data_IF_705160428053
#
_entry.id   IF_705160428053
#
_cell.length_a   1.000
_cell.length_b   1.000
_cell.length_c   1.000
_cell.angle_alpha   90.00
_cell.angle_beta   90.00
_cell.angle_gamma   90.00
#
_symmetry.space_group_name_H-M   'P 1'
#
loop_
_entity.id
_entity.type
_entity.pdbx_description
1 polymer ?
#
# COMPACT_ATOMS: atom_id res chain seq x y z
N UNK A 1 19.95 -6.13 -1.51
CA UNK A 1 18.69 -6.30 -0.51
C UNK A 1 19.28 -4.86 0.05
N UNK A 2 18.48 -3.58 0.18
CA UNK A 2 19.17 -2.23 1.46
C UNK A 2 18.54 -2.89 2.76
N UNK A 3 19.82 -2.90 3.38
CA UNK A 3 19.71 -2.95 5.06
C UNK A 3 20.35 -1.83 5.22
N UNK A 4 19.55 -1.18 6.50
CA UNK A 4 19.94 0.06 7.38
C UNK A 4 20.54 -0.32 8.70
N UNK A 5 21.95 -0.81 8.97
CA UNK A 5 22.30 -0.82 10.19
C UNK A 5 22.42 0.14 11.28
N UNK A 6 21.57 0.22 12.41
CA UNK A 6 22.15 1.09 13.57
C UNK A 6 23.41 0.86 14.06
N UNK A 7 24.31 1.49 14.20
CA UNK A 7 25.48 1.34 15.28
C UNK A 7 25.49 2.51 16.30
N UNK A 8 25.91 2.30 17.69
CA UNK A 8 25.68 2.62 18.69
C UNK A 8 27.75 2.94 18.79
N UNK A 9 28.46 4.28 18.81
CA UNK A 9 29.59 4.41 18.50
C UNK A 9 30.07 5.91 19.84
N UNK A 10 31.45 5.40 19.89
CA UNK A 10 32.15 6.40 20.81
C UNK A 10 33.88 6.37 20.32
N UNK A 11 33.92 7.80 19.87
CA UNK A 11 35.03 8.45 19.25
C UNK A 11 35.30 9.38 20.07
N UNK A 12 36.88 9.66 19.54
CA UNK A 12 37.72 11.00 19.99
C UNK A 12 37.94 11.98 18.90
N UNK A 13 37.98 13.17 19.53
CA UNK A 13 38.38 13.90 18.06
C UNK A 13 40.02 14.43 18.51
N UNK A 14 40.91 15.07 17.58
CA UNK A 14 42.23 15.39 17.72
C UNK A 14 42.32 16.08 18.97
N UNK A 15 41.44 16.46 20.10
CA UNK A 15 41.88 17.16 20.95
C UNK A 15 41.63 16.84 22.23
N UNK A 16 41.34 15.24 22.21
CA UNK A 16 41.10 14.29 23.01
C UNK A 16 39.46 14.07 23.91
N UNK A 17 38.20 15.03 22.89
CA UNK A 17 37.00 14.77 23.65
C UNK A 17 36.66 13.99 23.13
N UNK A 18 35.84 13.14 24.15
CA UNK A 18 34.92 11.80 23.85
C UNK A 18 33.61 12.30 23.31
N UNK A 19 33.21 11.42 22.33
CA UNK A 19 31.97 11.98 21.48
C UNK A 19 31.19 10.49 21.30
N UNK A 20 30.02 10.45 21.64
CA UNK A 20 29.06 9.34 21.24
C UNK A 20 27.91 9.49 20.46
N UNK A 21 27.35 8.39 19.64
CA UNK A 21 26.45 8.61 19.12
C UNK A 21 25.97 7.38 18.59
N UNK A 22 24.47 7.32 17.58
CA UNK A 22 24.15 6.45 17.06
C UNK A 22 23.87 7.03 15.40
N UNK A 23 24.33 6.31 14.61
CA UNK A 23 24.45 6.34 13.39
C UNK A 23 23.87 4.86 12.82
N UNK A 24 22.91 5.14 11.40
CA UNK A 24 22.40 4.34 10.63
C UNK A 24 23.22 4.21 9.76
N UNK A 25 23.75 3.21 9.32
CA UNK A 25 24.49 3.24 7.24
C UNK A 25 24.40 1.51 7.61
N UNK A 26 24.91 1.18 5.86
CA UNK A 26 24.34 0.10 5.07
C UNK A 26 25.88 -0.57 5.74
N UNK A 27 27.25 -0.30 5.94
CA UNK A 27 28.33 -0.86 6.11
C UNK A 27 29.10 -0.22 7.32
N UNK A 28 29.41 -1.33 7.59
CA UNK A 28 30.81 -0.64 9.10
C UNK A 28 31.64 0.41 8.27
N UNK A 29 31.80 -0.06 7.09
CA UNK A 29 33.00 1.15 6.71
C UNK A 29 32.27 2.34 6.49
N UNK A 30 31.21 2.48 5.82
CA UNK A 30 30.73 3.66 5.85
C UNK A 30 30.82 5.00 7.08
N UNK A 31 30.57 3.89 7.96
CA UNK A 31 30.54 4.51 9.62
C UNK A 31 31.91 5.12 9.99
N UNK A 32 33.18 3.92 9.23
CA UNK A 32 34.25 4.78 9.55
C UNK A 32 34.91 6.38 8.53
N UNK A 33 34.49 5.62 7.67
CA UNK A 33 34.42 6.44 6.48
C UNK A 33 33.70 8.07 6.97
N UNK A 34 32.38 8.00 7.44
CA UNK A 34 32.12 9.20 8.30
C UNK A 34 32.57 9.56 9.36
N UNK A 35 33.27 8.93 10.22
CA UNK A 35 34.11 9.69 11.04
C UNK A 35 35.61 9.63 10.82
N UNK A 36 35.71 9.44 9.80
CA UNK A 36 36.93 10.05 9.45
C UNK A 36 36.86 11.50 8.91
N UNK A 37 35.87 11.90 8.33
CA UNK A 37 35.52 13.01 7.22
C UNK A 37 35.24 14.13 8.24
N UNK A 38 34.66 13.57 9.59
CA UNK A 38 34.23 14.68 10.69
C UNK A 38 35.43 14.46 12.19
N UNK A 39 36.87 13.86 11.41
CA UNK A 39 38.03 14.02 12.49
C UNK A 39 37.79 13.44 13.73
N UNK A 40 37.30 12.18 13.28
CA UNK A 40 36.70 11.54 14.78
C UNK A 40 37.66 9.90 14.60
N UNK A 41 38.41 9.79 15.69
CA UNK A 41 38.92 8.58 15.70
C UNK A 41 38.13 7.16 16.23
N UNK A 42 37.57 5.65 16.19
CA UNK A 42 37.07 5.40 16.75
C UNK A 42 37.40 4.70 18.04
N UNK A 43 36.83 4.73 19.22
CA UNK A 43 37.31 4.26 20.57
C UNK A 43 36.61 3.10 20.75
N UNK A 44 35.17 2.73 20.21
CA UNK A 44 33.97 1.53 20.61
C UNK A 44 32.95 1.44 19.38
N UNK A 45 32.98 0.74 18.40
CA UNK A 45 31.55 0.56 17.36
C UNK A 45 30.97 -0.75 17.58
N UNK A 46 29.12 -0.63 18.13
CA UNK A 46 28.55 -1.30 18.89
C UNK A 46 27.60 -1.69 17.60
N UNK A 47 27.57 -2.51 16.96
CA UNK A 47 26.05 -3.12 16.18
C UNK A 47 25.29 -3.16 16.78
N UNK A 48 24.16 -2.75 16.57
CA UNK A 48 22.47 -2.54 17.53
C UNK A 48 21.85 -3.81 16.91
N UNK A 49 20.76 -3.17 15.86
CA UNK A 49 20.06 -3.66 15.03
C UNK A 49 19.88 -3.43 13.46
N UNK A 50 19.75 -4.52 12.54
CA UNK A 50 19.30 -4.28 11.49
C UNK A 50 18.12 -3.89 11.20
N UNK A 51 17.86 -2.76 10.63
CA UNK A 51 16.65 -2.05 9.98
C UNK A 51 16.44 -2.52 8.41
N UNK A 52 14.83 -3.35 8.11
CA UNK A 52 14.79 -3.00 6.59
C UNK A 52 13.06 -2.79 6.47
N UNK A 53 12.91 -2.28 4.88
CA UNK A 53 12.12 -2.04 5.00
C UNK A 53 10.51 -1.71 5.48
N UNK A 54 10.55 -3.11 6.35
CA UNK A 54 9.43 -3.74 6.86
C UNK A 54 8.92 -2.35 8.38
N UNK A 55 10.43 -2.28 8.87
CA UNK A 55 10.74 -1.38 10.35
C UNK A 55 10.12 -0.04 10.06
N UNK A 56 10.33 0.44 8.41
CA UNK A 56 9.96 2.04 8.22
C UNK A 56 8.29 1.99 8.27
N UNK A 57 7.43 2.45 9.15
CA UNK A 57 6.31 2.41 9.21
C UNK A 57 5.51 3.79 8.49
N UNK A 58 4.52 3.42 7.70
CA UNK A 58 3.78 4.84 7.22
C UNK A 58 3.58 5.76 8.43
N UNK A 59 2.75 5.62 9.86
CA UNK A 59 2.61 6.39 10.64
C UNK A 59 3.43 7.21 11.33
N UNK A 60 4.75 6.83 11.06
CA UNK A 60 5.78 7.12 11.99
C UNK A 60 6.20 8.70 10.47
N UNK A 61 6.79 8.29 9.50
CA UNK A 61 6.57 9.21 8.31
C UNK A 61 5.42 10.11 7.99
N UNK A 62 3.95 9.83 8.40
CA UNK A 62 3.35 10.69 8.33
C UNK A 62 3.22 12.00 9.86
N UNK A 63 3.38 11.26 10.46
CA UNK A 63 4.00 11.84 11.97
C UNK A 63 5.43 13.05 11.39
N UNK A 64 6.11 12.42 11.36
CA UNK A 64 7.77 12.98 10.38
C UNK A 64 7.36 14.20 9.72
N UNK A 65 6.15 14.10 8.49
CA UNK A 65 5.97 15.19 7.79
C UNK A 65 4.87 16.46 8.43
N UNK A 66 4.16 15.82 9.27
CA UNK A 66 3.29 16.64 10.04
C UNK A 66 3.87 17.33 11.36
N UNK A 67 4.45 16.98 11.80
CA UNK A 67 5.40 17.57 12.59
C UNK A 67 6.68 18.66 12.21
N UNK A 68 7.06 18.04 11.29
CA UNK A 68 7.90 18.97 10.62
C UNK A 68 7.13 20.15 10.09
N UNK A 69 6.00 20.19 9.34
CA UNK A 69 5.42 21.19 9.07
C UNK A 69 4.95 22.06 10.02
N UNK A 70 4.25 21.35 11.19
CA UNK A 70 4.05 22.52 12.26
C UNK A 70 5.15 22.99 12.86
N UNK A 71 6.41 22.76 12.79
CA UNK A 71 7.54 22.94 13.54
C UNK A 71 7.78 24.58 12.44
N UNK A 72 8.12 24.21 11.29
CA UNK A 72 8.44 25.36 9.93
C UNK A 72 6.91 26.44 9.78
N UNK A 73 5.48 25.95 10.50
CA UNK A 73 4.61 27.14 10.61
C UNK A 73 4.78 27.77 11.67
N UNK A 74 5.69 27.33 13.11
CA UNK A 74 5.18 27.97 14.29
C UNK A 74 6.85 28.84 14.05
N UNK A 75 7.60 28.99 12.78
CA UNK A 75 8.71 29.50 12.36
C UNK A 75 9.98 28.96 12.94
N UNK A 76 10.05 28.24 13.32
CA UNK A 76 11.38 27.31 13.68
C UNK A 76 11.64 26.89 12.57
N UNK A 77 13.21 27.07 12.49
CA UNK A 77 14.84 26.78 11.58
C UNK A 77 14.68 25.05 11.21
N UNK A 78 14.47 24.61 10.10
CA UNK A 78 14.04 23.63 9.67
C UNK A 78 15.28 22.68 10.65
N UNK A 79 16.54 22.29 10.58
CA UNK A 79 17.84 22.15 11.06
C UNK A 79 17.62 22.18 12.43
N UNK A 80 16.71 23.00 13.68
CA UNK A 80 16.50 22.80 14.85
C UNK A 80 15.53 22.34 15.16
N UNK A 81 14.49 22.11 14.69
CA UNK A 81 12.90 21.32 14.28
C UNK A 81 13.30 19.97 13.61
N UNK A 82 14.45 19.26 13.09
CA UNK A 82 14.74 18.27 13.12
C UNK A 82 15.32 17.57 14.28
N UNK A 83 16.27 18.56 15.21
CA UNK A 83 16.59 18.24 16.26
C UNK A 83 15.75 17.71 17.33
N UNK A 84 14.69 18.41 17.44
CA UNK A 84 14.01 18.69 19.03
C UNK A 84 13.06 17.66 18.24
N UNK A 85 12.54 17.14 17.11
CA UNK A 85 11.62 15.78 16.78
C UNK A 85 12.81 14.06 16.88
N UNK A 86 13.78 14.79 16.61
CA UNK A 86 14.62 13.49 16.88
C UNK A 86 15.07 13.31 18.84
N UNK A 87 15.03 14.62 19.33
CA UNK A 87 15.18 14.07 21.00
C UNK A 87 13.87 13.59 21.30
N UNK A 88 13.12 13.29 20.65
CA UNK A 88 11.19 13.60 21.44
C UNK A 88 10.63 12.23 20.76
N UNK A 89 11.17 11.69 19.90
CA UNK A 89 10.88 10.69 18.81
C UNK A 89 10.88 9.30 19.51
N UNK A 90 10.26 8.36 19.81
CA UNK A 90 10.15 7.09 20.51
C UNK A 90 10.91 6.25 19.62
N UNK A 91 11.14 5.88 18.53
CA UNK A 91 12.14 5.08 17.70
C UNK A 91 13.59 5.34 17.78
N UNK A 92 14.58 4.66 17.87
CA UNK A 92 15.98 5.15 17.55
C UNK A 92 16.47 5.42 16.32
N UNK A 93 15.64 4.35 15.30
CA UNK A 93 16.33 4.58 14.01
C UNK A 93 15.61 5.86 13.21
N UNK A 94 14.13 6.32 14.01
CA UNK A 94 14.10 7.61 13.22
C UNK A 94 14.86 8.92 13.85
N UNK A 95 15.05 8.78 15.33
CA UNK A 95 16.02 9.91 15.98
C UNK A 95 17.08 9.75 15.43
N UNK A 96 17.93 8.77 14.64
CA UNK A 96 19.28 8.85 14.21
C UNK A 96 19.00 9.10 12.45
N UNK A 97 17.63 8.71 11.49
CA UNK A 97 17.23 9.39 10.28
C UNK A 97 17.07 11.05 10.59
N UNK A 98 16.69 11.53 11.71
CA UNK A 98 16.40 12.94 11.82
C UNK A 98 17.56 13.69 11.80
N UNK A 99 18.66 13.01 12.71
CA UNK A 99 19.38 13.67 13.14
C UNK A 99 20.72 13.69 11.92
N UNK A 100 21.13 12.74 10.85
CA UNK A 100 21.89 12.88 9.83
C UNK A 100 21.04 13.86 8.95
N UNK A 101 19.43 13.65 8.44
CA UNK A 101 18.97 15.02 7.71
C UNK A 101 19.80 16.22 8.30
N UNK A 102 19.40 16.67 9.96
CA UNK A 102 20.04 17.60 9.98
C UNK A 102 21.45 18.03 10.15
N UNK A 103 22.21 17.29 10.14
CA UNK A 103 23.59 17.51 9.88
C UNK A 103 23.65 17.73 8.24
N UNK A 104 23.18 17.06 7.35
CA UNK A 104 23.21 17.34 6.23
C UNK A 104 22.40 18.65 5.66
N UNK A 105 21.37 19.30 6.06
CA UNK A 105 21.38 20.76 5.98
C UNK A 105 21.88 21.43 6.67
N UNK A 106 22.50 21.04 7.66
CA UNK A 106 23.87 22.37 8.18
C UNK A 106 25.09 22.47 7.74
N UNK A 107 25.16 21.54 6.87
CA UNK A 107 26.68 21.07 6.06
C UNK A 107 25.90 21.76 4.41
N UNK A 108 24.66 22.42 4.34
CA UNK A 108 24.37 23.23 2.93
C UNK A 108 23.69 22.25 2.03
N UNK A 109 23.24 21.29 2.25
CA UNK A 109 22.93 20.29 1.14
C UNK A 109 20.88 20.31 1.61
N UNK A 110 19.85 21.19 0.46
CA UNK A 110 19.22 20.90 0.36
C UNK A 110 18.08 19.63 1.40
N UNK A 111 17.06 20.07 1.87
CA UNK A 111 16.06 19.12 2.47
C UNK A 111 15.86 17.41 1.26
N UNK A 112 15.83 18.35 0.09
CA UNK A 112 14.91 17.31 -0.88
C UNK A 112 16.47 16.62 -1.39
N UNK A 113 17.17 16.92 -1.25
CA UNK A 113 18.76 16.11 -1.38
C UNK A 113 18.96 15.23 -0.18
N UNK A 114 19.01 15.91 0.86
CA UNK A 114 18.62 14.40 2.25
C UNK A 114 18.06 13.40 1.96
N UNK A 115 16.79 13.61 1.88
CA UNK A 115 15.70 12.91 1.88
C UNK A 115 15.89 11.55 0.97
N UNK A 116 16.59 12.19 -0.40
CA UNK A 116 16.64 11.24 -1.23
C UNK A 116 17.77 9.89 -0.86
N UNK A 117 18.79 9.99 -0.11
CA UNK A 117 19.55 9.17 0.54
C UNK A 117 18.78 7.94 1.44
N UNK A 118 17.55 8.04 1.83
CA UNK A 118 16.55 7.67 2.41
C UNK A 118 15.50 6.76 1.59
N UNK A 119 15.68 6.31 0.18
CA UNK A 119 14.39 5.84 -0.80
C UNK A 119 13.78 4.76 -0.24
N UNK A 120 13.93 4.05 0.42
CA UNK A 120 12.96 3.41 1.71
C UNK A 120 11.97 4.44 2.44
N UNK A 121 12.58 5.00 3.03
CA UNK A 121 11.54 6.09 3.95
C UNK A 121 10.90 6.95 2.90
N UNK A 122 11.35 8.10 1.98
CA UNK A 122 10.46 8.47 1.25
C UNK A 122 10.77 8.52 -0.04
N UNK A 123 9.33 8.55 -0.64
CA UNK A 123 8.80 7.88 -2.45
C UNK A 123 9.53 8.85 -2.93
N UNK A 124 10.11 8.63 -4.37
CA UNK A 124 10.22 9.54 -5.37
C UNK A 124 9.44 11.08 -5.24
N UNK A 125 8.42 10.85 -5.25
CA UNK A 125 6.88 11.87 -4.94
C UNK A 125 6.95 12.47 -4.22
N UNK A 126 7.15 12.29 -2.70
CA UNK A 126 7.54 12.80 -1.38
C UNK A 126 8.53 14.14 -1.78
N UNK A 127 9.65 12.87 -2.37
CA UNK A 127 11.00 13.87 -2.47
C UNK A 127 10.47 14.76 -3.80
N UNK A 128 9.85 14.58 -4.40
CA UNK A 128 10.07 16.17 -5.34
C UNK A 128 8.83 16.84 -5.41
N UNK A 129 8.05 17.02 -4.36
CA UNK A 129 6.78 18.05 -3.38
C UNK A 129 8.05 18.55 -2.62
N UNK A 130 8.60 17.89 -1.74
CA UNK A 130 9.52 18.87 -0.97
C UNK A 130 10.52 19.51 -1.59
N UNK A 131 11.09 19.02 -2.98
CA UNK A 131 11.91 19.79 -3.28
C UNK A 131 11.20 21.30 -4.17
N UNK A 132 9.88 20.83 -4.46
CA UNK A 132 9.04 21.93 -5.31
C UNK A 132 8.71 23.04 -3.74
N UNK A 133 8.80 22.53 -2.82
CA UNK A 133 8.37 23.32 -1.57
C UNK A 133 9.71 24.49 -1.10
N UNK A 134 10.80 23.86 -1.16
CA UNK A 134 11.99 24.62 -1.09
C UNK A 134 12.04 25.36 -2.33
N UNK A 135 11.91 25.39 -3.57
CA UNK A 135 12.05 25.84 -4.51
C UNK A 135 11.18 27.34 -4.55
N UNK A 136 10.17 26.99 -4.06
CA UNK A 136 8.88 27.93 -4.00
C UNK A 136 8.74 28.83 -2.90
N UNK A 137 9.41 28.25 -1.67
CA UNK A 137 9.02 28.77 0.03
C UNK A 137 8.29 28.40 0.44
N UNK A 138 7.44 27.21 0.32
CA UNK A 138 6.48 26.72 0.81
C UNK A 138 6.57 25.27 1.39
N UNK A 139 7.67 25.39 1.95
CA UNK A 139 8.23 24.22 2.37
C UNK A 139 6.88 23.42 3.41
N UNK A 140 6.66 24.88 4.27
CA UNK A 140 5.69 24.54 5.37
C UNK A 140 4.31 23.67 4.43
N UNK A 141 3.77 23.94 3.79
CA UNK A 141 2.74 23.94 3.33
C UNK A 141 2.59 22.52 2.63
N UNK A 142 3.37 22.01 1.74
CA UNK A 142 4.28 20.97 1.03
C UNK A 142 4.24 20.01 2.52
N UNK A 143 4.87 20.06 3.32
CA UNK A 143 5.10 19.17 4.48
C UNK A 143 3.47 18.87 5.24
N UNK A 144 3.12 19.71 5.42
CA UNK A 144 1.41 19.67 6.02
C UNK A 144 0.58 18.67 5.44
N UNK A 145 0.27 19.28 3.68
CA UNK A 145 -0.21 18.40 2.76
C UNK A 145 0.01 17.50 2.29
N UNK A 146 1.62 16.96 2.57
CA UNK A 146 1.91 15.86 2.16
C UNK A 146 1.74 14.60 3.08
N UNK A 147 1.58 15.44 4.31
CA UNK A 147 0.75 14.15 5.48
C UNK A 147 -0.36 14.01 5.69
N UNK A 148 -0.91 14.93 5.49
CA UNK A 148 -2.51 15.05 5.14
C UNK A 148 -3.04 13.95 3.93
N UNK A 149 -2.26 14.08 2.77
CA UNK A 149 -2.56 13.26 1.80
C UNK A 149 -1.90 11.64 2.38
N UNK A 150 -1.06 11.35 2.90
CA UNK A 150 -0.64 10.07 3.30
C UNK A 150 -1.47 9.52 4.29
N UNK A 151 -1.79 10.25 5.17
CA UNK A 151 -2.86 10.13 6.26
C UNK A 151 -4.29 9.39 5.64
N UNK A 152 -5.00 9.81 4.56
CA UNK A 152 -5.98 10.05 3.89
C UNK A 152 -5.92 8.09 3.29
N UNK A 153 -4.54 8.29 2.63
CA UNK A 153 -4.41 7.06 1.69
C UNK A 153 -4.23 5.84 3.19
N UNK A 154 -3.58 6.03 4.06
CA UNK A 154 -3.61 4.98 5.27
C UNK A 154 -5.00 4.49 5.88
N UNK A 155 -5.40 4.97 5.76
CA UNK A 155 -7.13 5.19 6.11
C UNK A 155 -7.52 4.28 5.45
N UNK A 156 -7.98 4.53 4.27
CA UNK A 156 -8.72 3.82 3.04
C UNK A 156 -8.24 2.28 3.11
N UNK A 157 -6.55 2.14 3.02
CA UNK A 157 -5.79 1.20 3.37
C UNK A 157 -6.60 0.50 4.63
N UNK A 158 -5.96 0.61 5.67
CA UNK A 158 -6.89 0.45 7.04
C UNK A 158 -8.35 -0.14 7.00
N UNK A 159 -9.21 0.68 6.63
CA UNK A 159 -10.46 0.27 5.81
C UNK A 159 -10.75 -0.61 4.86
N UNK A 160 -9.87 -0.97 4.10
CA UNK A 160 -9.59 -1.98 3.52
C UNK A 160 -9.35 -3.48 3.49
N UNK A 161 -8.26 -3.17 5.20
CA UNK A 161 -7.95 -4.44 5.67
C UNK A 161 -8.81 -4.78 6.59
N UNK A 162 -9.77 -3.89 7.14
CA UNK A 162 -10.57 -4.23 8.39
C UNK A 162 -11.65 -5.27 7.30
N UNK A 163 -12.16 -4.36 6.23
CA UNK A 163 -13.40 -5.04 5.67
C UNK A 163 -12.88 -6.45 4.94
N UNK A 164 -11.86 -6.79 4.82
CA UNK A 164 -11.63 -7.93 4.58
C UNK A 164 -11.68 -9.40 5.71
N UNK A 165 -10.77 -8.26 7.03
CA UNK A 165 -11.03 -9.17 8.39
C UNK A 165 -12.47 -10.38 8.58
N UNK A 166 -13.97 -9.74 8.63
CA UNK A 166 -14.63 -10.43 9.39
C UNK A 166 -14.51 -11.59 7.88
N UNK A 167 -14.79 -11.87 6.86
CA UNK A 167 -14.58 -12.71 5.42
C UNK A 167 -14.16 -14.37 5.71
N UNK A 168 -12.14 -13.77 6.23
CA UNK A 168 -11.32 -14.39 6.72
C UNK A 168 -11.99 -15.21 7.60
N UNK A 169 -11.95 -14.66 8.74
CA UNK A 169 -12.65 -15.47 9.95
C UNK A 169 -13.74 -16.34 9.59
N UNK A 170 -14.81 -15.61 9.22
CA UNK A 170 -16.00 -16.70 8.61
C UNK A 170 -15.44 -17.84 7.97
N UNK A 171 -14.70 -17.76 6.66
CA UNK A 171 -13.72 -18.59 6.01
C UNK A 171 -13.29 -19.51 7.33
N UNK A 172 -12.29 -18.92 8.30
CA UNK A 172 -11.21 -19.76 8.86
C UNK A 172 -12.79 -20.91 10.01
N UNK A 173 -13.61 -20.55 10.03
CA UNK A 173 -14.65 -20.97 10.84
C UNK A 173 -15.22 -21.97 10.37
N UNK A 174 -15.71 -21.53 9.27
CA UNK A 174 -16.46 -22.71 8.24
C UNK A 174 -15.74 -23.96 7.97
N UNK A 175 -14.50 -23.60 7.36
CA UNK A 175 -13.29 -24.52 7.04
C UNK A 175 -13.07 -25.73 8.56
N UNK A 176 -13.13 -24.37 9.77
CA UNK A 176 -12.54 -25.60 11.05
C UNK A 176 -13.64 -26.22 10.93
N UNK A 177 -15.17 -25.94 10.93
CA UNK A 177 -16.35 -27.01 11.68
C UNK A 177 -16.41 -28.26 10.26
N UNK A 178 -16.41 -27.48 9.25
CA UNK A 178 -16.17 -28.66 8.10
C UNK A 178 -15.78 -29.43 8.13
N UNK A 179 -14.33 -29.40 8.50
CA UNK A 179 -13.46 -30.30 8.63
C UNK A 179 -13.36 -31.55 9.66
N UNK A 180 -13.83 -30.90 10.95
CA UNK A 180 -14.26 -31.44 12.20
C UNK A 180 -15.49 -32.52 11.53
N UNK A 181 -16.68 -31.57 10.57
CA UNK A 181 -17.75 -32.82 10.66
C UNK A 181 -17.12 -33.66 9.70
N UNK A 182 -15.78 -33.55 8.36
CA UNK A 182 -15.46 -34.86 7.57
C UNK A 182 -14.75 -35.87 8.10
N UNK A 183 -13.92 -35.24 9.11
CA UNK A 183 -12.46 -36.06 9.39
C UNK A 183 -12.93 -37.12 10.64
N UNK A 184 -14.14 -36.44 11.62
CA UNK A 184 -14.50 -37.12 12.89
C UNK A 184 -16.00 -37.93 12.94
N UNK A 185 -16.87 -36.73 12.45
CA UNK A 185 -18.43 -37.12 12.41
C UNK A 185 -18.67 -38.29 10.80
N UNK A 186 -17.95 -37.96 9.90
CA UNK A 186 -18.70 -39.01 8.86
C UNK A 186 -18.09 -40.30 8.58
N UNK A 187 -17.06 -40.61 9.26
CA UNK A 187 -16.37 -41.93 8.98
C UNK A 187 -17.01 -42.57 10.10
N UNK A 188 -17.30 -42.64 11.05
CA UNK A 188 -18.44 -43.19 12.55
C UNK A 188 -19.16 -43.34 11.62
N UNK A 189 -19.92 -42.56 10.82
CA UNK A 189 -21.31 -43.37 10.43
C UNK A 189 -20.66 -44.14 9.07
N UNK A 190 -19.95 -43.85 8.47
CA UNK A 190 -19.29 -44.64 7.40
C UNK A 190 -19.09 -46.31 8.12
N UNK A 191 -18.84 -46.11 9.03
CA UNK A 191 -18.74 -47.55 9.79
C UNK A 191 -20.02 -48.50 9.70
N UNK A 192 -20.55 -47.78 10.27
CA UNK A 192 -22.04 -48.36 10.54
C UNK A 192 -22.40 -48.69 9.64
N UNK A 193 -22.33 -47.93 8.13
CA UNK A 193 -22.98 -48.42 7.02
C UNK A 193 -22.27 -49.46 6.37
N UNK A 194 -21.09 -50.03 6.91
CA UNK A 194 -19.93 -51.10 6.16
C UNK A 194 -20.84 -52.38 7.03
N UNK A 195 -21.12 -52.17 8.45
CA UNK A 195 -21.61 -53.19 8.85
C UNK A 195 -22.71 -53.66 8.42
N UNK A 196 -23.77 -52.85 8.20
CA UNK A 196 -24.85 -53.22 7.88
C UNK A 196 -25.27 -53.66 5.96
N UNK A 197 -23.95 -54.11 5.53
CA UNK A 197 -23.59 -54.71 3.85
C UNK A 197 -24.67 -53.54 2.81
N UNK A 198 -25.13 -52.38 3.68
CA UNK A 198 -25.69 -51.38 2.82
C UNK A 198 -24.64 -50.23 1.75
N UNK A 199 -24.66 -50.28 0.44
CA UNK A 199 -23.89 -49.30 -0.03
C UNK A 199 -24.05 -47.44 0.61
N UNK A 200 -23.15 -47.10 0.59
CA UNK A 200 -23.52 -45.57 0.70
C UNK A 200 -23.46 -44.75 -0.60
N UNK A 201 -25.07 -43.93 -0.52
CA UNK A 201 -25.08 -43.32 -0.83
C UNK A 201 -23.80 -42.68 -1.90
N UNK A 202 -23.64 -42.45 -3.40
CA UNK A 202 -22.96 -41.68 -4.71
C UNK A 202 -22.24 -40.41 -4.07
N UNK A 203 -23.46 -39.26 -3.45
CA UNK A 203 -22.96 -38.29 -2.83
C UNK A 203 -22.28 -38.41 -1.57
N UNK A 204 -22.31 -38.70 -0.19
CA UNK A 204 -21.79 -39.20 0.37
C UNK A 204 -20.39 -39.81 0.05
N UNK A 205 -20.02 -40.91 -0.57
CA UNK A 205 -19.04 -41.62 -1.07
C UNK A 205 -18.30 -40.46 -1.79
N UNK A 206 -18.64 -39.74 -2.48
CA UNK A 206 -17.76 -38.65 -3.42
C UNK A 206 -16.96 -37.87 -2.11
N UNK A 207 -17.95 -37.09 -1.57
CA UNK A 207 -17.71 -36.46 -0.31
C UNK A 207 -16.66 -36.89 0.48
N UNK A 208 -16.47 -37.97 0.95
CA UNK A 208 -15.60 -39.29 1.43
C UNK A 208 -14.40 -38.65 0.71
N UNK A 209 -14.34 -39.44 -0.71
CA UNK A 209 -13.59 -39.65 -1.14
C UNK A 209 -12.45 -37.90 -1.77
N UNK A 210 -12.90 -37.05 -1.87
CA UNK A 210 -12.77 -35.79 -1.55
C UNK A 210 -12.55 -35.35 -0.11
N UNK A 211 -12.98 -35.35 1.07
CA UNK A 211 -12.02 -35.74 2.57
C UNK A 211 -10.65 -35.81 2.31
N UNK A 212 -10.68 -37.47 2.19
CA UNK A 212 -9.50 -38.60 2.21
C UNK A 212 -8.20 -37.59 1.42
N UNK A 213 -8.35 -37.00 0.33
CA UNK A 213 -7.97 -36.17 -0.62
C UNK A 213 -7.76 -34.75 -0.12
N UNK A 214 -8.75 -34.50 0.76
CA UNK A 214 -8.45 -32.77 1.42
C UNK A 214 -6.52 -32.51 1.76
N UNK A 215 -6.61 -33.28 2.48
CA UNK A 215 -4.86 -33.21 3.35
C UNK A 215 -4.47 -33.14 1.83
N UNK A 216 -4.13 -34.34 0.94
CA UNK A 216 -2.86 -34.34 -0.29
C UNK A 216 -3.88 -33.19 -0.85
N UNK A 217 -4.84 -32.48 -1.01
CA UNK A 217 -4.98 -31.55 -2.74
C UNK A 217 -4.62 -30.21 -1.72
N UNK A 218 -4.89 -30.19 -0.29
CA UNK A 218 -5.04 -28.55 -0.43
C UNK A 218 -3.52 -27.82 -1.00
N UNK A 219 -2.31 -28.68 -0.45
CA UNK A 219 -1.17 -28.25 -0.52
C UNK A 219 -1.17 -28.35 -2.62
N UNK A 220 -1.69 -28.84 -3.24
CA UNK A 220 -2.22 -28.86 -4.58
C UNK A 220 -2.92 -27.53 -5.35
N UNK A 221 -4.11 -27.30 -4.35
CA UNK A 221 -5.14 -26.32 -4.93
C UNK A 221 -4.26 -24.76 -4.48
N UNK A 222 -3.07 -24.96 -3.30
CA UNK A 222 -2.26 -24.17 -2.58
C UNK A 222 -1.35 -23.48 -3.81
N UNK A 223 -0.68 -24.12 -4.46
CA UNK A 223 0.50 -25.01 -4.94
C UNK A 223 -0.22 -24.33 -6.50
N UNK A 224 -1.45 -24.58 -7.14
CA UNK A 224 -2.19 -24.21 -8.61
C UNK A 224 -2.67 -22.55 -7.60
N UNK A 225 -2.95 -21.70 -7.01
CA UNK A 225 -3.13 -20.58 -6.35
C UNK A 225 -2.31 -19.58 -6.98
N UNK A 226 -0.78 -20.53 -6.23
CA UNK A 226 0.88 -19.73 -6.01
C UNK A 226 1.15 -19.91 -7.37
N UNK A 227 0.76 -20.62 -8.59
CA UNK A 227 1.00 -20.86 -9.74
C UNK A 227 0.37 -20.27 -10.60
N UNK A 228 -0.58 -19.71 -9.95
CA UNK A 228 -1.99 -19.04 -11.37
C UNK A 228 -1.31 -17.33 -10.93
N UNK A 229 -0.88 -17.04 -9.46
CA UNK A 229 -0.48 -15.63 -8.79
C UNK A 229 0.82 -15.54 -9.60
N UNK A 230 1.81 -16.19 -9.40
CA UNK A 230 3.49 -16.21 -9.94
C UNK A 230 3.20 -16.47 -11.28
N UNK A 231 2.41 -17.04 -12.28
CA UNK A 231 2.54 -17.01 -13.68
C UNK A 231 1.87 -15.79 -14.17
N UNK A 232 0.57 -15.34 -13.08
CA UNK A 232 0.02 -14.06 -13.98
C UNK A 232 1.21 -13.07 -13.37
N UNK A 233 1.67 -12.79 -12.22
CA UNK A 233 3.26 -12.00 -11.87
C UNK A 233 4.17 -11.78 -13.40
N UNK A 234 4.51 -12.87 -13.16
CA UNK A 234 5.36 -13.60 -14.43
C UNK A 234 5.10 -12.80 -15.92
N UNK A 235 3.99 -13.22 -15.91
CA UNK A 235 3.15 -12.52 -17.49
C UNK A 235 2.69 -11.06 -17.58
N UNK A 236 2.41 -11.02 -16.21
CA UNK A 236 2.74 -8.92 -15.90
C UNK A 236 3.76 -8.23 -16.04
N UNK A 237 4.66 -9.02 -15.86
CA UNK A 237 6.39 -8.48 -15.62
C UNK A 237 6.59 -8.32 -17.32
N UNK A 238 6.49 -9.48 -17.28
CA UNK A 238 7.15 -9.71 -18.97
C UNK A 238 5.91 -8.89 -20.37
N UNK A 239 4.93 -8.67 -20.25
CA UNK A 239 4.14 -8.20 -21.09
C UNK A 239 3.69 -7.09 -20.74
N UNK A 240 3.93 -5.95 -21.57
CA UNK A 240 3.20 -4.57 -21.69
C UNK A 240 1.67 -4.44 -22.00
N UNK A 241 1.63 -4.88 -23.44
CA UNK A 241 0.15 -5.45 -23.83
C UNK A 241 -1.07 -5.92 -22.80
N UNK A 242 -0.54 -6.98 -22.32
CA UNK A 242 -0.96 -7.55 -21.37
C UNK A 242 -1.54 -6.35 -20.50
N UNK A 243 -0.54 -6.29 -19.70
CA UNK A 243 -1.04 -5.11 -18.34
C UNK A 243 -2.09 -3.96 -18.87
N UNK A 244 -1.93 -3.95 -20.34
CA UNK A 244 -3.08 -2.67 -20.43
C UNK A 244 -4.23 -3.69 -20.76
N UNK A 245 -4.68 -4.49 -21.08
CA UNK A 245 -5.85 -5.24 -21.24
C UNK A 245 -6.73 -5.21 -19.88
N UNK A 246 -5.25 -6.25 -19.38
CA UNK A 246 -6.15 -6.12 -18.08
C UNK A 246 -6.03 -5.06 -16.94
N UNK A 247 -5.57 -4.03 -17.36
CA UNK A 247 -6.13 -2.91 -16.54
C UNK A 247 -7.75 -2.51 -16.81
N UNK A 248 -7.65 -2.58 -18.08
CA UNK A 248 -9.09 -2.61 -18.98
C UNK A 248 -10.19 -3.16 -18.71
N UNK A 249 -9.94 -4.38 -18.86
CA UNK A 249 -10.86 -5.36 -17.60
C UNK A 249 -11.03 -5.24 -16.57
N UNK A 250 -10.12 -4.74 -15.90
CA UNK A 250 -10.39 -4.37 -14.17
C UNK A 250 -11.25 -3.36 -14.05
N UNK A 251 -10.90 -2.29 -14.78
CA UNK A 251 -12.06 -0.76 -15.08
C UNK A 251 -13.47 -1.43 -15.15
N UNK A 252 -13.98 -2.38 -16.08
CA UNK A 252 -14.90 -2.98 -16.12
C UNK A 252 -15.80 -3.37 -15.24
N UNK A 253 -14.93 -3.85 -13.90
CA UNK A 253 -16.09 -4.51 -12.83
C UNK A 253 -16.71 -3.43 -11.85
N UNK A 254 -17.83 -4.20 -11.86
CA UNK A 254 -18.64 -2.77 -11.12
C UNK A 254 -18.23 -2.09 -9.85
N UNK A 255 -17.64 -2.58 -8.87
CA UNK A 255 -17.11 -2.08 -8.20
C UNK A 255 -15.55 -2.20 -7.79
N UNK A 256 -15.08 -3.41 -7.77
CA UNK A 256 -13.44 -3.77 -7.93
C UNK A 256 -13.38 -1.96 -9.08
N UNK A 257 -13.31 -2.39 -9.94
CA UNK A 257 -12.96 -1.25 -11.12
C UNK A 257 -13.16 0.71 -10.04
N UNK A 258 -13.99 0.64 -10.25
CA UNK A 258 -14.87 2.10 -9.67
C UNK A 258 -13.42 2.51 -8.02
N UNK A 259 -13.62 1.60 -7.62
CA UNK A 259 -12.35 1.56 -6.32
C UNK A 259 -11.00 1.58 -6.76
N UNK A 260 -10.47 0.97 -8.17
CA UNK A 260 -9.05 1.02 -8.14
C UNK A 260 -9.09 2.23 -9.07
N UNK A 261 -10.06 2.54 -9.85
CA UNK A 261 -10.26 3.78 -10.93
C UNK A 261 -10.20 5.54 -9.49
N UNK A 262 -10.92 5.21 -8.84
CA UNK A 262 -11.61 6.13 -7.57
C UNK A 262 -9.69 6.75 -7.14
N UNK A 263 -9.18 5.58 -6.71
CA UNK A 263 -7.87 5.65 -5.80
C UNK A 263 -7.15 6.07 -6.67
N UNK A 264 -7.09 5.94 -7.78
CA UNK A 264 -5.66 6.73 -8.45
C UNK A 264 -5.78 7.76 -8.93
N UNK A 265 -7.29 8.23 -9.73
CA UNK A 265 -7.64 9.78 -9.57
C UNK A 265 -7.53 10.71 -8.50
N UNK A 266 -8.15 10.05 -7.47
CA UNK A 266 -7.64 10.79 -6.21
C UNK A 266 -6.42 11.05 -5.85
N UNK A 267 -5.40 10.10 -5.92
CA UNK A 267 -3.79 10.22 -6.16
C UNK A 267 -3.46 11.40 -7.01
N UNK A 268 -4.11 11.19 -8.00
CA UNK A 268 -3.31 12.03 -9.46
C UNK A 268 -3.78 13.49 -9.04
N UNK A 269 -4.97 13.65 -9.00
CA UNK A 269 -5.51 15.07 -8.38
C UNK A 269 -5.21 15.90 -7.52
N UNK A 270 -5.19 15.04 -6.35
CA UNK A 270 -4.18 15.36 -4.94
C UNK A 270 -3.02 16.08 -4.94
N UNK A 271 -2.10 15.36 -6.13
CA UNK A 271 -0.68 16.05 -6.01
C UNK A 271 -0.91 17.16 -7.04
N UNK A 272 -1.92 17.26 -8.31
CA UNK A 272 -1.72 17.86 -9.06
C UNK A 272 -1.94 19.41 -7.96
N UNK A 273 -3.09 19.03 -7.80
CA UNK A 273 -3.39 20.45 -6.30
C UNK A 273 -2.54 20.84 -5.77
N UNK A 274 -1.72 20.15 -5.17
CA UNK A 274 -0.53 20.34 -4.11
C UNK A 274 0.23 21.07 -4.83
N UNK A 275 0.74 20.99 -5.99
CA UNK A 275 1.78 21.23 -7.02
C UNK A 275 1.46 22.86 -7.50
N UNK A 276 0.04 23.00 -7.54
CA UNK A 276 -0.39 24.27 -7.98
C UNK A 276 -0.73 25.02 -7.12
N UNK A 277 -1.15 24.55 -6.06
CA UNK A 277 -1.32 25.58 -4.87
C UNK A 277 0.27 25.71 -4.08
N UNK A 278 1.25 24.82 -4.32
CA UNK A 278 2.61 25.52 -4.66
C UNK A 278 3.09 26.37 -4.78
N UNK A 279 2.00 26.65 -6.17
CA UNK A 279 2.78 27.72 -7.08
C UNK A 279 3.88 27.33 -8.38
N UNK A 280 3.94 25.78 -8.77
CA UNK A 280 4.33 25.44 -9.84
C UNK A 280 3.72 25.17 -10.65
N UNK A 281 4.28 25.44 -12.17
CA UNK A 281 3.60 25.18 -13.29
C UNK A 281 3.05 24.13 -13.69
N UNK A 282 2.19 23.39 -13.97
CA UNK A 282 0.95 22.37 -14.71
C UNK A 282 1.77 21.31 -15.21
N UNK A 283 3.06 21.86 -15.76
CA UNK A 283 3.71 21.05 -16.61
C UNK A 283 4.52 19.93 -15.43
N UNK A 284 5.09 20.53 -14.43
CA UNK A 284 6.37 20.29 -13.32
C UNK A 284 5.18 19.50 -12.62
N UNK A 285 3.79 19.48 -12.55
CA UNK A 285 2.75 19.19 -11.81
C UNK A 285 2.71 17.61 -12.19
N UNK A 286 2.37 17.41 -13.54
CA UNK A 286 2.11 16.17 -14.51
C UNK A 286 3.87 15.20 -13.91
N UNK A 287 4.79 16.01 -14.92
CA UNK A 287 5.68 15.37 -14.28
C UNK A 287 5.83 14.65 -13.47
N UNK A 288 5.58 15.16 -11.88
CA UNK A 288 5.82 14.86 -10.58
C UNK A 288 4.86 13.83 -10.22
N UNK A 289 3.35 13.89 -11.00
CA UNK A 289 2.27 12.53 -10.97
C UNK A 289 2.68 11.66 -11.73
N UNK A 290 3.35 12.14 -12.81
CA UNK A 290 4.13 10.42 -14.00
C UNK A 290 4.94 9.58 -13.15
N UNK A 291 5.81 9.99 -11.97
CA UNK A 291 6.19 9.22 -10.83
C UNK A 291 5.68 8.60 -10.17
N UNK A 292 4.37 8.47 -9.62
CA UNK A 292 3.59 7.78 -8.77
C UNK A 292 3.71 6.31 -9.53
N UNK A 293 3.38 5.46 -8.90
CA UNK A 293 3.55 3.97 -9.22
C UNK A 293 1.59 3.57 -9.72
N UNK A 294 1.41 4.53 -10.75
CA UNK A 294 0.29 4.05 -10.93
C UNK A 294 0.01 2.79 -12.43
N UNK A 295 -0.74 1.98 -12.88
CA UNK A 295 -0.78 1.01 -13.49
C UNK A 295 0.27 1.85 -14.90
N UNK A 296 0.37 1.25 -16.05
CA UNK A 296 0.88 1.69 -16.73
C UNK A 296 -0.46 2.30 -17.72
N UNK A 297 -1.64 2.05 -18.15
CA UNK A 297 -2.48 2.61 -18.66
C UNK A 297 -2.30 3.83 -18.20
N UNK A 298 -2.18 4.59 -17.00
CA UNK A 298 -2.53 5.70 -16.44
C UNK A 298 -1.15 6.52 -16.67
N UNK A 299 -0.08 5.88 -16.53
CA UNK A 299 1.43 6.31 -17.02
C UNK A 299 0.73 6.84 -18.31
N UNK A 300 0.93 6.27 -19.49
CA UNK A 300 0.76 6.51 -20.63
C UNK A 300 -0.46 7.79 -20.86
N UNK A 301 -1.54 7.54 -19.87
CA UNK A 301 -2.38 8.65 -20.14
C UNK A 301 -1.88 10.18 -19.71
N UNK A 302 -1.10 10.13 -18.67
CA UNK A 302 -0.40 11.55 -17.87
C UNK A 302 0.49 12.11 -19.05
N UNK A 303 1.49 10.70 -20.08
CA UNK A 303 2.37 11.46 -20.69
C UNK A 303 2.37 11.94 -21.62
N UNK A 304 0.84 11.27 -21.91
CA UNK A 304 0.27 12.07 -23.48
C UNK A 304 -0.11 13.49 -23.00
N UNK A 305 -1.19 13.53 -21.96
CA UNK A 305 -1.37 15.13 -20.88
C UNK A 305 -0.26 15.50 -21.28
N UNK A 306 1.10 15.31 -20.73
CA UNK A 306 1.98 16.17 -20.67
C UNK A 306 2.61 16.67 -21.84
N UNK A 307 2.22 16.13 -22.98
CA UNK A 307 2.97 16.02 -24.12
C UNK A 307 1.79 17.01 -24.61
N UNK A 308 0.77 16.81 -24.36
CA UNK A 308 -0.44 18.01 -25.26
C UNK A 308 0.17 19.27 -24.61
N UNK A 309 0.31 19.35 -23.55
CA UNK A 309 0.47 20.89 -23.03
C UNK A 309 1.36 20.84 -23.07
N UNK A 310 2.83 20.08 -23.78
CA UNK A 310 4.25 20.68 -24.55
C UNK A 310 3.93 21.54 -25.66
N UNK A 311 2.64 21.04 -26.32
CA UNK A 311 2.72 21.64 -27.57
C UNK A 311 1.30 22.71 -28.22
N UNK A 312 1.04 22.97 -26.56
CA UNK A 312 -0.03 24.39 -25.76
C UNK A 312 -1.08 24.14 -26.01
N UNK A 313 -1.49 22.92 -26.06
CA UNK A 313 -3.01 22.27 -26.38
C UNK A 313 -3.36 22.57 -24.59
N UNK A 314 -4.60 22.94 -24.35
CA UNK A 314 -5.46 22.46 -23.14
C UNK A 314 -5.46 21.29 -22.51
N UNK A 315 -5.60 21.03 -21.05
CA UNK A 315 -5.21 19.69 -20.24
C UNK A 315 -6.80 19.14 -20.67
N UNK A 316 -7.53 19.91 -20.66
CA UNK A 316 -9.09 19.18 -20.96
C UNK A 316 -9.21 18.92 -21.71
N UNK A 317 -8.52 18.80 -22.99
CA UNK A 317 -8.98 18.51 -24.75
C UNK A 317 -8.39 17.47 -24.49
N UNK A 318 -6.84 17.51 -23.84
CA UNK A 318 -6.12 15.81 -23.72
C UNK A 318 -6.66 14.92 -22.73
N UNK A 319 -7.81 15.28 -21.97
CA UNK A 319 -8.62 14.10 -20.96
C UNK A 319 -9.36 13.81 -21.75
N UNK A 320 -10.26 14.60 -22.62
CA UNK A 320 -11.34 13.71 -23.23
C UNK A 320 -11.14 12.43 -24.04
N UNK A 321 -9.89 12.12 -24.56
CA UNK A 321 -9.18 11.88 -25.12
C UNK A 321 -8.53 10.29 -24.36
N UNK A 322 -8.29 10.20 -22.80
CA UNK A 322 -7.65 9.24 -22.19
C UNK A 322 -8.88 8.79 -21.53
N UNK A 323 -8.50 7.19 -21.63
CA UNK A 323 -9.16 6.38 -20.94
C UNK A 323 -9.07 5.82 -19.56
N UNK A 324 -9.87 5.76 -18.54
CA UNK A 324 -9.60 6.04 -17.69
C UNK A 324 -10.16 7.81 -16.18
N UNK A 325 -10.08 8.65 -17.40
CA UNK A 325 -10.70 9.84 -16.61
C UNK A 325 -12.29 10.02 -16.88
N UNK A 326 -13.15 9.92 -16.32
CA UNK A 326 -14.67 10.00 -16.15
C UNK A 326 -14.70 11.48 -17.21
N UNK A 327 -16.41 12.09 -17.31
CA UNK A 327 -16.39 13.72 -17.89
C UNK A 327 -16.12 14.55 -16.96
N UNK A 328 -16.50 14.13 -15.80
CA UNK A 328 -16.08 15.55 -14.53
C UNK A 328 -14.90 15.49 -14.57
N UNK A 329 -13.60 14.94 -14.78
CA UNK A 329 -12.33 15.21 -14.60
C UNK A 329 -12.43 16.45 -15.92
N UNK A 330 -12.92 16.02 -16.91
CA UNK A 330 -12.86 16.65 -18.27
C UNK A 330 -13.83 18.45 -17.73
N UNK A 331 -14.73 18.07 -17.09
CA UNK A 331 -15.82 19.24 -17.01
C UNK A 331 -14.88 20.58 -15.79
N UNK A 332 -14.72 19.64 -14.56
CA UNK A 332 -13.95 20.07 -13.66
C UNK A 332 -12.72 20.99 -14.18
N UNK A 333 -11.89 20.24 -14.85
CA UNK A 333 -10.61 21.01 -15.54
C UNK A 333 -10.34 21.66 -16.32
N UNK A 334 -11.86 22.05 -17.80
CA UNK A 334 -12.00 23.05 -18.92
C UNK A 334 -12.56 24.23 -17.51
N UNK A 335 -13.59 23.39 -16.22
CA UNK A 335 -13.78 25.17 -15.45
C UNK A 335 -12.17 25.82 -15.09
N UNK A 336 -11.54 24.66 -14.58
CA UNK A 336 -10.58 25.86 -13.75
C UNK A 336 -9.26 25.98 -15.08
N UNK A 337 -9.28 25.79 -15.80
CA UNK A 337 -8.45 26.12 -16.94
C UNK A 337 -9.01 27.89 -17.27
N UNK A 338 -10.18 27.64 -17.79
CA UNK A 338 -11.18 29.24 -18.16
C UNK A 338 -11.46 30.15 -16.67
N UNK A 339 -11.19 29.94 -15.55
CA UNK A 339 -11.17 30.96 -14.08
C UNK A 339 -9.88 30.55 -13.64
N UNK A 340 -9.46 30.27 -14.07
CA UNK A 340 -7.66 30.48 -13.54
C UNK A 340 -7.52 29.66 -12.60
N UNK A 341 -8.94 28.68 -11.95
CA UNK A 341 -8.44 28.28 -10.25
C UNK A 341 -8.35 26.65 -10.19
N UNK A 342 -7.25 26.25 -10.86
CA UNK A 342 -6.89 24.71 -11.45
C UNK A 342 -6.75 24.38 -10.23
N UNK A 343 -6.26 24.30 -9.00
CA UNK A 343 -5.56 24.34 -7.70
C UNK A 343 -6.95 23.96 -6.86
N UNK A 344 -7.63 24.83 -6.79
CA UNK A 344 -9.17 24.89 -5.75
C UNK A 344 -9.82 23.48 -6.56
N UNK A 345 -10.05 23.25 -7.83
CA UNK A 345 -11.10 22.32 -8.84
C UNK A 345 -9.95 21.08 -8.73
N UNK A 346 -9.08 20.74 -8.68
CA UNK A 346 -7.89 19.74 -8.45
C UNK A 346 -8.24 19.22 -6.80
N UNK A 347 -8.53 19.90 -6.34
CA UNK A 347 -8.25 19.98 -4.78
C UNK A 347 -9.66 19.09 -4.29
N UNK A 348 -10.47 20.20 -5.03
CA UNK A 348 -12.08 19.05 -5.13
C UNK A 348 -12.75 17.95 -5.84
N UNK A 349 -11.58 17.62 -7.48
CA UNK A 349 -11.58 15.96 -7.92
C UNK A 349 -10.85 15.32 -6.80
N UNK A 350 -10.18 15.85 -6.13
CA UNK A 350 -9.30 14.78 -4.97
C UNK A 350 -10.34 14.57 -4.36
N UNK A 351 -10.88 15.24 -3.36
CA UNK A 351 -11.63 14.63 -2.42
C UNK A 351 -13.05 14.22 -3.23
N UNK A 352 -13.35 14.75 -4.38
CA UNK A 352 -14.69 14.14 -4.52
C UNK A 352 -13.91 12.27 -4.36
N UNK A 353 -13.10 11.59 -5.67
CA UNK A 353 -12.82 10.99 -5.58
C UNK A 353 -12.54 9.80 -4.23
N UNK A 354 -12.05 10.68 -3.47
CA UNK A 354 -11.23 9.94 -2.27
C UNK A 354 -12.84 9.72 -1.08
N UNK A 355 -13.81 10.54 -1.50
CA UNK A 355 -15.10 9.92 -0.88
C UNK A 355 -15.33 8.99 -1.54
N UNK A 356 -15.44 9.16 -3.03
CA UNK A 356 -15.95 8.15 -4.11
C UNK A 356 -15.09 6.45 -3.37
N UNK A 357 -13.44 6.66 -3.88
CA UNK A 357 -13.00 5.73 -3.01
C UNK A 357 -13.16 5.09 -1.22
N UNK A 358 -13.61 5.67 -0.40
CA UNK A 358 -14.21 5.15 0.46
C UNK A 358 -15.56 4.43 0.91
N UNK A 359 -16.55 5.24 -0.25
CA UNK A 359 -18.07 4.82 0.09
C UNK A 359 -17.70 3.14 -0.82
N UNK A 360 -16.96 3.38 -2.15
CA UNK A 360 -16.94 2.05 -3.04
C UNK A 360 -15.93 0.91 -1.99
N UNK A 361 -15.15 1.14 -1.35
CA UNK A 361 -14.91 0.39 -0.14
C UNK A 361 -15.49 -0.22 1.23
N UNK A 362 -16.68 0.92 1.41
CA UNK A 362 -17.87 -0.03 2.19
C UNK A 362 -18.16 -0.57 1.54
N UNK A 363 -19.38 -0.66 0.03
CA UNK A 363 -19.96 -1.42 -0.57
C UNK A 363 -19.59 -2.70 -0.99
N UNK A 364 -17.93 -2.89 -1.63
CA UNK A 364 -17.44 -3.87 -1.45
C UNK A 364 -17.44 -4.69 0.14
N UNK A 365 -17.27 -4.28 1.00
CA UNK A 365 -17.27 -4.74 2.11
C UNK A 365 -18.39 -5.53 2.65
N UNK A 366 -19.46 -4.70 2.70
CA UNK A 366 -21.31 -4.61 2.43
C UNK A 366 -21.48 -6.49 1.31
N UNK A 367 -20.74 -6.33 0.46
CA UNK A 367 -20.98 -7.29 -0.89
C UNK A 367 -20.78 -8.43 -0.59
N UNK A 368 -19.48 -8.40 0.32
CA UNK A 368 -18.61 -9.22 0.40
C UNK A 368 -19.83 -10.63 1.34
N UNK A 369 -20.70 -10.09 2.52
CA UNK A 369 -21.29 -10.60 3.22
C UNK A 369 -22.52 -11.28 2.65
N UNK A 370 -23.46 -11.35 2.04
CA UNK A 370 -24.02 -12.47 0.77
C UNK A 370 -23.26 -13.44 0.39
N UNK A 371 -22.23 -13.08 0.05
CA UNK A 371 -21.23 -14.17 -0.98
C UNK A 371 -21.00 -14.94 -0.14
N UNK A 372 -20.06 -14.73 1.51
CA UNK A 372 -19.94 -15.37 2.19
C UNK A 372 -21.28 -16.58 3.01
N UNK A 373 -22.25 -15.47 3.28
CA UNK A 373 -23.19 -16.52 3.45
C UNK A 373 -23.72 -17.49 2.34
N UNK A 374 -23.75 -17.34 1.13
CA UNK A 374 -23.72 -18.42 -0.27
C UNK A 374 -22.82 -19.58 0.10
N UNK A 375 -21.58 -19.27 0.41
CA UNK A 375 -20.65 -20.14 0.11
C UNK A 375 -20.67 -20.76 1.18
N UNK A 376 -21.08 -20.33 2.53
CA UNK A 376 -21.01 -21.00 3.65
C UNK A 376 -22.53 -22.18 3.82
N UNK A 377 -23.31 -21.58 3.38
CA UNK A 377 -24.49 -22.42 3.18
C UNK A 377 -24.52 -23.42 2.55
N UNK A 378 -23.80 -23.27 0.99
CA UNK A 378 -23.50 -24.15 0.13
C UNK A 378 -22.65 -25.37 0.85
N UNK A 379 -21.37 -24.89 1.29
CA UNK A 379 -20.59 -26.42 2.19
C UNK A 379 -21.11 -26.49 3.31
N UNK A 380 -22.08 -25.89 4.29
CA UNK A 380 -22.35 -26.85 5.45
C UNK A 380 -23.57 -27.13 5.14
N UNK A 381 -24.59 -26.95 3.95
CA UNK A 381 -25.91 -27.67 3.65
C UNK A 381 -25.54 -28.89 2.84
N UNK A 382 -23.95 -28.91 2.40
CA UNK A 382 -23.48 -29.98 1.40
C UNK A 382 -23.19 -31.56 2.45
N UNK A 383 -22.68 -30.87 3.23
CA UNK A 383 -22.25 -31.41 4.49
C UNK A 383 -23.19 -32.44 5.44
N UNK A 384 -24.77 -31.09 5.50
CA UNK A 384 -25.71 -31.63 6.39
C UNK A 384 -26.57 -32.81 5.49
N UNK A 385 -26.25 -32.66 4.09
CA UNK A 385 -26.91 -33.77 3.25
C UNK A 385 -26.08 -34.63 3.14
N UNK A 386 -24.89 -35.11 3.25
CA UNK A 386 -24.23 -35.93 3.54
C UNK A 386 -24.46 -36.84 4.41
N UNK A 387 -24.49 -36.15 5.47
CA UNK A 387 -24.83 -37.16 6.70
C UNK A 387 -26.38 -37.34 6.60
N UNK A 388 -27.37 -37.09 6.11
CA UNK A 388 -28.68 -37.63 6.05
C UNK A 388 -28.81 -38.42 5.43
N UNK A 389 -28.48 -38.16 4.07
CA UNK A 389 -28.79 -39.25 2.57
C UNK A 389 -28.67 -40.59 3.11
N UNK A 390 -27.75 -40.57 4.13
CA UNK A 390 -27.43 -42.03 4.03
C UNK A 390 -28.55 -42.73 5.14
N UNK A 391 -28.91 -41.83 6.19
CA UNK A 391 -29.46 -41.94 7.49
C UNK A 391 -31.16 -42.64 6.91
N UNK A 392 -31.33 -41.80 5.72
CA UNK A 392 -32.93 -42.02 5.46
C UNK A 392 -32.87 -43.65 4.65
N UNK A 393 -31.71 -44.08 3.50
CA UNK A 393 -31.50 -45.42 2.74
C UNK A 393 -31.31 -46.46 3.67
N UNK A 394 -30.96 -46.56 4.82
CA UNK A 394 -31.15 -47.36 5.96
C UNK A 394 -32.45 -47.39 6.29
N UNK A 395 -33.06 -46.20 6.80
CA UNK A 395 -34.76 -46.75 7.38
C UNK A 395 -35.50 -47.25 5.86
N UNK A 396 -35.33 -47.03 4.37
CA UNK A 396 -35.54 -47.67 3.08
C UNK A 396 -35.51 -49.19 3.70
N UNK A 397 -34.43 -49.81 3.44
CA UNK A 397 -33.52 -50.66 3.57
C UNK A 397 -34.35 -51.65 5.35
N UNK A 398 -34.76 -51.52 6.09
CA UNK A 398 -34.73 -51.80 7.00
C UNK A 398 -36.71 -51.66 7.41
N UNK A 399 -37.28 -51.30 6.44
CA UNK A 399 -38.76 -51.66 6.11
C UNK A 399 -38.89 -52.70 4.53
#
# INVERSE_FOLDING_TARGET
MDHSILFDWQAVNRQGEYFAGSTLVRTRQQLVDFMQTEGLVPTEIIQRKTYSARHWRWPDRILFFSQTGTLLQAGLPLADGLSLLAGSHPARHWRSVMLQLQQQILSGQSFSVALRQWPEIFPPVCISLISAGEQTGQLEYCCIKLAQQQQRQLQLKQQLLKAMRYPLFMLLLTVLISSGMLLWVLPEFAAIYRSSNTPLPEFTRLLISLSDNLIAILPGIAALLIALIFGWQIKRRSNHAWQLTEQRFLLRLPLAGVLWQSTILAQIFSVLALTQQSGLPLREGLKITGKLQHGILWQQGLDNLRMHIEQGQSLSSGLIQQVGFPPLCYMLTRLGEQTGTLDHLFGRLADWYETQASRTTADLAASVEPVMLLITGIITGSIVVAMYLPMFSLGEALL
#
